data_IF_424670404017
#
_entry.id   IF_424670404017
#
_cell.length_a   1.000
_cell.length_b   1.000
_cell.length_c   1.000
_cell.angle_alpha   90.00
_cell.angle_beta   90.00
_cell.angle_gamma   90.00
#
_symmetry.space_group_name_H-M   'P 1'
#
loop_
_entity.id
_entity.type
_entity.pdbx_description
1 polymer ?
#
# COMPACT_ATOMS: atom_id res chain seq x y z
N UNK A 1 32.35 14.34 25.89
CA UNK A 1 30.38 14.80 25.91
C UNK A 1 30.30 13.30 25.25
N UNK A 2 29.05 13.71 25.21
CA UNK A 2 27.88 12.48 25.14
C UNK A 2 27.34 12.47 24.09
N UNK A 3 27.09 12.28 22.66
CA UNK A 3 26.30 12.45 21.88
C UNK A 3 24.99 11.57 21.83
N UNK A 4 23.99 12.09 22.14
CA UNK A 4 22.52 11.83 22.28
C UNK A 4 21.71 11.82 21.42
N UNK A 5 21.08 10.85 20.93
CA UNK A 5 19.51 10.83 20.11
C UNK A 5 18.52 10.80 20.44
N UNK A 6 18.06 11.50 20.71
CA UNK A 6 16.32 11.89 20.90
C UNK A 6 15.19 11.59 19.98
N UNK A 7 14.31 10.81 20.22
CA UNK A 7 13.32 10.03 19.17
C UNK A 7 11.64 10.60 20.09
N UNK A 8 11.58 11.34 21.38
CA UNK A 8 10.73 11.11 21.86
C UNK A 8 10.70 12.71 22.87
N UNK A 9 10.17 12.86 23.82
CA UNK A 9 10.16 14.17 24.56
C UNK A 9 11.16 15.15 24.43
N UNK A 10 12.46 14.39 24.51
CA UNK A 10 13.30 15.01 24.48
C UNK A 10 13.63 15.58 22.95
N UNK A 11 12.85 15.62 22.34
CA UNK A 11 13.44 16.21 20.86
C UNK A 11 12.86 17.77 21.36
N UNK A 12 12.32 18.46 21.97
CA UNK A 12 12.70 19.60 22.49
C UNK A 12 13.81 19.87 23.38
N UNK A 13 14.54 20.79 22.44
CA UNK A 13 15.67 21.25 23.33
C UNK A 13 15.48 22.45 24.83
N UNK A 14 14.47 22.69 25.06
CA UNK A 14 13.95 23.12 26.25
C UNK A 14 14.38 22.30 27.21
N UNK A 15 13.88 21.10 26.86
CA UNK A 15 13.72 19.98 27.99
C UNK A 15 15.38 19.25 28.40
N UNK A 16 15.77 19.07 27.26
CA UNK A 16 17.17 18.96 27.20
C UNK A 16 18.13 19.86 28.15
N UNK A 17 17.76 21.43 27.64
CA UNK A 17 18.93 21.91 27.98
C UNK A 17 18.08 22.36 29.34
N UNK A 18 17.53 22.47 30.25
CA UNK A 18 16.62 22.21 31.66
C UNK A 18 17.08 21.20 32.48
N UNK A 19 17.80 19.82 31.54
CA UNK A 19 18.81 19.05 32.52
C UNK A 19 20.03 19.15 32.19
N UNK A 20 20.44 19.39 30.85
CA UNK A 20 21.74 19.68 30.60
C UNK A 20 22.30 21.13 30.24
N UNK A 21 22.11 21.89 30.92
CA UNK A 21 22.27 23.46 30.61
C UNK A 21 23.34 23.69 29.16
N UNK A 22 24.60 22.85 29.03
CA UNK A 22 25.38 23.45 28.17
C UNK A 22 25.38 22.43 26.87
N UNK A 23 24.22 21.68 27.14
CA UNK A 23 23.49 20.92 25.87
C UNK A 23 23.53 21.67 24.41
N UNK A 24 24.36 20.74 23.43
CA UNK A 24 24.08 21.78 21.93
C UNK A 24 23.25 20.88 21.12
N UNK A 25 22.49 21.45 20.31
CA UNK A 25 21.53 21.07 19.10
C UNK A 25 22.38 20.54 18.00
N UNK A 26 22.62 19.41 17.71
CA UNK A 26 23.46 19.07 16.42
C UNK A 26 22.89 19.18 15.42
N UNK A 27 21.35 18.24 15.41
CA UNK A 27 20.58 18.52 14.23
C UNK A 27 19.87 17.38 14.27
N UNK A 28 18.89 17.42 13.41
CA UNK A 28 18.04 16.27 12.86
C UNK A 28 19.44 14.87 12.19
N UNK A 29 18.47 13.62 13.30
CA UNK A 29 18.87 12.28 12.58
C UNK A 29 17.92 11.66 12.35
N UNK A 30 17.87 10.85 11.95
CA UNK A 30 17.29 9.04 11.69
C UNK A 30 17.98 8.22 11.93
N UNK A 31 17.56 6.81 12.57
CA UNK A 31 17.26 5.97 13.14
C UNK A 31 16.87 4.68 12.72
N UNK A 32 17.66 3.96 11.30
CA UNK A 32 17.31 3.15 10.68
C UNK A 32 17.27 1.68 11.23
N UNK A 33 16.23 0.39 11.05
CA UNK A 33 16.09 -0.39 11.49
C UNK A 33 15.42 -0.67 12.98
N UNK A 34 14.89 0.83 13.43
CA UNK A 34 14.07 1.12 14.22
C UNK A 34 12.76 1.16 14.61
N UNK A 35 11.73 0.51 15.40
CA UNK A 35 10.23 1.14 15.26
C UNK A 35 10.47 1.74 16.38
N UNK A 36 9.39 3.28 16.21
CA UNK A 36 9.07 3.88 17.88
C UNK A 36 7.56 2.93 18.23
N UNK A 37 7.91 2.39 19.30
CA UNK A 37 6.91 1.99 19.96
C UNK A 37 6.55 2.81 21.54
N UNK A 38 4.87 2.39 22.18
CA UNK A 38 4.73 3.10 23.24
C UNK A 38 4.77 1.73 24.25
N UNK A 39 5.76 0.82 24.52
CA UNK A 39 5.96 -0.25 25.18
C UNK A 39 5.95 0.28 26.78
N UNK A 40 5.77 1.39 27.28
CA UNK A 40 5.80 1.50 28.38
C UNK A 40 5.14 2.49 28.78
N UNK A 41 4.32 2.49 30.26
CA UNK A 41 2.98 3.17 30.79
C UNK A 41 4.03 4.41 31.77
N UNK A 42 4.03 5.62 31.70
CA UNK A 42 4.43 6.57 32.31
C UNK A 42 3.75 6.56 33.96
N UNK A 43 4.55 6.33 35.41
CA UNK A 43 4.13 6.65 36.29
C UNK A 43 3.59 7.78 36.75
N UNK A 44 3.79 8.89 36.02
CA UNK A 44 3.43 10.03 36.00
C UNK A 44 1.87 10.46 35.45
N UNK A 45 1.82 9.77 34.09
CA UNK A 45 0.80 10.55 33.74
C UNK A 45 -0.38 9.14 32.95
N UNK A 46 0.15 8.20 33.81
CA UNK A 46 -0.76 7.06 33.24
C UNK A 46 -0.88 7.07 31.96
N UNK A 47 -0.27 7.39 31.04
CA UNK A 47 -0.39 7.16 29.48
C UNK A 47 1.19 6.55 29.01
N UNK A 48 1.01 5.97 27.87
CA UNK A 48 2.29 5.60 26.77
C UNK A 48 3.11 6.50 26.43
N UNK A 49 4.59 6.20 26.84
CA UNK A 49 5.62 6.67 26.33
C UNK A 49 6.20 6.15 25.58
N UNK A 50 7.19 7.02 24.35
CA UNK A 50 8.20 6.61 23.29
C UNK A 50 9.28 5.90 24.11
N UNK A 51 9.48 4.52 23.34
CA UNK A 51 10.30 3.52 23.04
C UNK A 51 10.80 3.20 21.40
N UNK A 52 11.95 2.52 21.39
CA UNK A 52 12.61 1.91 20.19
C UNK A 52 12.54 0.60 20.75
N UNK A 53 12.47 0.09 19.26
CA UNK A 53 12.91 -1.59 19.06
C UNK A 53 13.33 -1.77 17.88
N UNK A 54 13.98 -2.95 17.99
CA UNK A 54 14.64 -3.11 16.53
C UNK A 54 14.00 -4.06 15.76
N UNK A 55 13.27 -3.11 14.58
CA UNK A 55 12.51 -3.69 13.61
C UNK A 55 12.81 -3.49 12.44
N UNK A 56 13.05 -4.50 11.18
CA UNK A 56 13.83 -4.50 10.47
C UNK A 56 13.19 -3.57 8.98
N UNK A 57 13.40 -3.04 8.62
CA UNK A 57 12.75 -1.71 7.41
C UNK A 57 11.95 -0.72 8.00
N UNK A 58 12.16 -0.21 9.57
CA UNK A 58 11.20 0.67 9.78
C UNK A 58 12.58 1.39 10.18
N UNK A 59 12.12 2.97 10.63
CA UNK A 59 12.68 4.42 10.35
C UNK A 59 12.01 5.10 11.48
N UNK A 60 12.89 5.56 12.74
CA UNK A 60 12.38 6.38 13.95
C UNK A 60 13.20 7.85 13.62
N UNK A 61 13.14 8.70 13.28
CA UNK A 61 13.18 10.48 12.86
C UNK A 61 13.26 10.73 14.79
N UNK A 62 14.37 11.98 14.68
CA UNK A 62 14.70 12.69 16.03
C UNK A 62 15.74 13.34 15.87
N UNK A 63 16.35 13.82 17.02
CA UNK A 63 17.14 14.90 17.09
C UNK A 63 18.74 14.39 17.97
N UNK A 64 19.90 14.96 17.31
CA UNK A 64 20.99 14.70 17.70
C UNK A 64 21.37 15.96 19.24
N UNK A 65 22.19 15.76 20.06
CA UNK A 65 22.41 16.91 21.01
C UNK A 65 24.27 16.33 21.41
N UNK A 66 25.09 16.89 21.44
CA UNK A 66 25.97 17.07 22.33
C UNK A 66 25.66 17.29 23.71
N UNK A 67 25.75 16.74 24.49
CA UNK A 67 25.77 16.60 25.92
C UNK A 67 27.20 16.44 26.92
N UNK A 68 27.29 17.20 27.73
CA UNK A 68 28.88 17.51 28.58
C UNK A 68 28.43 16.38 29.44
N UNK A 69 29.76 15.25 29.42
CA UNK A 69 29.64 14.27 30.47
C UNK A 69 29.26 14.38 32.05
N UNK A 70 29.84 15.75 32.60
CA UNK A 70 29.20 16.46 33.69
C UNK A 70 27.71 16.25 33.82
N UNK A 71 27.16 16.68 32.52
CA UNK A 71 25.79 17.29 32.86
C UNK A 71 24.81 15.85 32.52
N UNK A 72 25.62 14.67 31.63
CA UNK A 72 24.88 13.72 31.38
C UNK A 72 23.91 12.83 32.51
N UNK A 73 24.50 12.63 33.40
CA UNK A 73 23.50 12.55 34.84
C UNK A 73 22.20 12.97 34.85
N UNK A 74 22.07 14.30 34.52
CA UNK A 74 21.03 14.92 34.66
C UNK A 74 19.47 14.81 33.78
N UNK A 75 20.37 14.21 32.55
CA UNK A 75 19.44 13.65 31.35
C UNK A 75 19.15 11.81 31.94
N UNK A 76 20.07 11.15 31.91
CA UNK A 76 19.92 9.62 33.18
C UNK A 76 19.00 9.65 34.12
N UNK A 77 18.96 10.39 35.23
CA UNK A 77 17.53 11.42 36.19
C UNK A 77 16.47 11.47 35.48
N UNK A 78 16.19 11.53 34.33
CA UNK A 78 15.01 12.17 33.81
C UNK A 78 14.38 10.85 33.21
N UNK A 79 15.58 10.11 32.89
CA UNK A 79 14.75 8.96 32.04
C UNK A 79 14.59 8.00 32.90
N UNK A 80 14.59 7.75 34.25
CA UNK A 80 14.79 7.27 35.42
C UNK A 80 15.78 6.14 35.18
N UNK A 81 16.44 6.18 34.15
CA UNK A 81 18.17 4.70 34.42
C UNK A 81 18.56 4.76 35.54
N UNK A 82 18.69 5.71 36.80
CA UNK A 82 19.18 5.89 37.60
C UNK A 82 18.46 5.35 38.91
N UNK A 83 17.53 4.83 38.89
CA UNK A 83 16.42 4.48 39.69
C UNK A 83 16.76 2.74 40.25
N UNK A 84 16.80 2.61 41.20
CA UNK A 84 16.57 0.97 41.48
C UNK A 84 16.34 0.09 40.83
N UNK A 85 14.89 0.48 40.39
CA UNK A 85 14.52 -0.18 39.07
C UNK A 85 14.45 0.80 37.62
N UNK A 86 15.34 0.25 36.89
CA UNK A 86 15.44 1.49 35.96
C UNK A 86 14.02 1.39 34.49
N UNK A 87 13.58 2.56 34.81
CA UNK A 87 12.45 3.03 33.76
C UNK A 87 13.17 2.52 32.14
N UNK A 88 14.18 3.39 31.33
CA UNK A 88 15.21 2.95 30.82
C UNK A 88 16.56 2.70 30.87
N UNK A 89 16.84 2.19 29.60
CA UNK A 89 18.55 1.88 29.93
C UNK A 89 19.00 2.12 28.24
N UNK A 90 20.34 2.57 28.43
CA UNK A 90 20.67 3.51 27.29
C UNK A 90 21.78 2.34 26.97
N UNK A 91 21.89 2.28 24.88
CA UNK A 91 22.26 1.71 24.03
C UNK A 91 22.84 2.49 23.15
N UNK A 92 23.58 1.84 22.51
CA UNK A 92 24.49 2.56 21.37
C UNK A 92 23.56 2.24 20.02
N UNK A 93 23.76 3.14 19.35
CA UNK A 93 22.65 3.16 17.80
C UNK A 93 23.27 3.97 16.61
N UNK A 94 23.84 3.53 15.83
CA UNK A 94 23.93 3.77 14.26
C UNK A 94 22.99 5.21 14.10
N UNK A 95 23.20 5.72 13.68
CA UNK A 95 21.87 7.31 13.38
C UNK A 95 22.52 8.47 12.20
N UNK A 96 21.99 8.32 10.88
CA UNK A 96 22.61 9.07 10.19
C UNK A 96 22.35 10.47 10.74
N UNK A 97 22.66 11.36 10.82
CA UNK A 97 22.86 12.66 11.08
C UNK A 97 22.71 13.17 9.37
N UNK A 98 21.79 14.36 9.42
CA UNK A 98 21.25 15.49 8.59
C UNK A 98 22.50 16.27 8.10
N UNK A 99 22.55 16.76 9.17
CA UNK A 99 23.62 18.05 9.46
C UNK A 99 24.84 17.47 8.64
N UNK A 100 25.08 16.60 9.18
CA UNK A 100 26.90 16.07 8.70
C UNK A 100 26.98 15.15 7.25
N UNK A 101 25.66 14.95 7.05
CA UNK A 101 25.14 13.58 5.83
C UNK A 101 26.11 12.56 6.43
N UNK A 102 26.22 11.95 7.06
CA UNK A 102 26.96 10.99 7.62
C UNK A 102 26.20 9.75 8.80
N UNK A 103 26.42 8.93 8.76
CA UNK A 103 26.36 8.11 10.25
C UNK A 103 27.26 8.24 11.14
N UNK A 104 26.89 8.38 12.40
CA UNK A 104 27.25 8.29 13.53
C UNK A 104 26.85 7.52 14.86
N UNK A 105 27.86 6.80 15.60
CA UNK A 105 26.94 6.45 16.87
C UNK A 105 26.57 7.49 17.86
N UNK A 106 25.41 6.85 18.24
CA UNK A 106 25.12 7.94 19.33
C UNK A 106 24.08 6.90 20.77
N UNK A 107 24.29 7.44 21.62
CA UNK A 107 23.51 7.16 22.95
C UNK A 107 21.91 7.38 23.03
N UNK A 108 21.26 6.07 22.75
CA UNK A 108 20.02 6.72 22.89
C UNK A 108 19.00 6.27 23.53
N UNK A 109 17.98 6.07 24.53
CA UNK A 109 17.31 5.16 25.87
C UNK A 109 16.70 4.16 24.93
N UNK A 110 16.68 2.98 25.66
CA UNK A 110 15.58 2.16 25.44
C UNK A 110 14.74 1.47 26.52
N UNK A 111 13.65 1.29 26.64
CA UNK A 111 12.77 0.67 27.56
C UNK A 111 13.59 -0.41 28.39
N UNK A 112 13.27 -0.98 29.72
CA UNK A 112 14.07 -2.22 30.20
C UNK A 112 12.72 -3.29 30.00
N UNK A 113 12.10 -3.05 30.78
CA UNK A 113 10.59 -4.07 30.43
C UNK A 113 9.79 -3.58 30.02
N UNK A 114 9.28 -3.65 28.70
CA UNK A 114 8.09 -3.38 27.84
C UNK A 114 7.11 -3.98 28.02
N UNK A 115 6.16 -3.50 27.94
CA UNK A 115 5.04 -4.11 28.22
C UNK A 115 4.88 -4.86 27.04
N UNK A 116 3.86 -6.28 26.89
CA UNK A 116 3.59 -6.68 25.14
C UNK A 116 2.33 -5.58 25.01
N UNK A 117 1.36 -5.56 25.09
CA UNK A 117 0.86 -4.23 24.97
C UNK A 117 1.14 -3.14 24.75
N UNK A 118 1.38 -2.35 23.45
CA UNK A 118 1.39 -0.83 23.45
C UNK A 118 0.71 -0.01 23.84
N UNK A 119 0.91 1.04 25.37
CA UNK A 119 0.19 1.54 25.93
C UNK A 119 -0.67 3.11 25.07
N UNK A 120 -1.38 3.66 25.21
CA UNK A 120 -1.82 4.96 24.44
C UNK A 120 -1.43 5.98 24.27
N UNK A 121 -0.89 6.96 23.81
CA UNK A 121 -0.13 7.95 24.78
C UNK A 121 -0.87 8.99 24.84
N UNK A 122 -0.61 10.00 25.73
CA UNK A 122 -1.71 11.14 25.60
C UNK A 122 -1.67 12.29 24.51
N UNK A 123 -2.55 12.64 24.68
CA UNK A 123 -2.86 13.35 23.41
C UNK A 123 -2.19 14.97 23.51
N UNK A 124 -1.78 15.31 24.85
CA UNK A 124 -0.66 16.07 24.88
C UNK A 124 0.44 16.14 24.84
N UNK A 125 1.29 15.26 25.34
CA UNK A 125 2.54 13.91 24.95
C UNK A 125 2.39 13.70 23.37
N UNK A 126 1.77 13.48 22.14
CA UNK A 126 1.73 13.80 21.01
C UNK A 126 2.04 15.27 20.49
N UNK A 127 0.97 16.37 21.20
CA UNK A 127 1.06 17.39 20.25
C UNK A 127 2.15 18.22 20.72
N UNK A 128 2.91 17.67 21.65
CA UNK A 128 4.31 17.85 22.20
C UNK A 128 5.82 18.19 21.00
N UNK A 129 5.54 16.52 20.78
CA UNK A 129 6.43 15.47 19.99
C UNK A 129 5.66 16.35 18.12
N UNK A 130 4.38 16.62 17.85
CA UNK A 130 4.06 17.35 16.62
C UNK A 130 4.32 18.64 16.42
N UNK A 131 4.90 19.29 17.42
CA UNK A 131 5.20 21.03 17.72
C UNK A 131 6.80 20.89 17.02
N UNK A 132 7.57 19.79 17.90
CA UNK A 132 9.16 19.76 16.95
C UNK A 132 9.49 18.96 16.07
N UNK A 133 8.07 18.12 15.94
CA UNK A 133 8.42 17.68 14.48
C UNK A 133 8.25 19.06 13.07
N UNK A 134 7.20 19.56 13.39
CA UNK A 134 6.94 20.82 13.16
C UNK A 134 8.13 21.91 12.81
N UNK A 135 8.39 22.08 13.55
CA UNK A 135 9.65 23.17 14.16
C UNK A 135 10.92 22.56 13.09
N UNK A 136 11.52 21.45 13.44
CA UNK A 136 12.03 20.65 12.52
C UNK A 136 12.17 20.58 11.00
N UNK A 137 10.97 21.08 11.11
CA UNK A 137 11.23 20.38 9.26
C UNK A 137 10.76 19.30 8.90
N UNK A 138 10.08 17.66 9.68
CA UNK A 138 9.82 16.54 9.53
C UNK A 138 8.39 16.44 9.71
N UNK A 139 7.83 16.86 8.34
CA UNK A 139 5.98 16.64 7.94
C UNK A 139 5.80 15.16 8.29
N UNK A 140 6.55 14.75 7.44
CA UNK A 140 6.19 12.97 7.61
C UNK A 140 6.02 12.72 8.89
N UNK A 141 7.09 12.85 10.04
CA UNK A 141 6.74 12.43 11.20
C UNK A 141 5.60 13.20 11.93
N UNK A 142 5.49 14.76 11.68
CA UNK A 142 4.47 15.23 11.87
C UNK A 142 2.73 15.03 12.09
N UNK A 143 3.25 14.08 10.51
CA UNK A 143 1.38 13.65 10.29
C UNK A 143 1.50 12.21 10.76
N UNK A 144 1.96 11.44 11.13
CA UNK A 144 2.42 10.30 11.70
C UNK A 144 2.32 10.33 13.09
N UNK A 145 2.46 11.53 13.90
CA UNK A 145 2.14 11.57 15.36
C UNK A 145 0.71 12.54 15.14
N UNK A 146 0.00 13.10 14.61
CA UNK A 146 -1.12 13.88 14.33
C UNK A 146 -2.08 12.63 13.89
N UNK A 147 -1.70 12.21 12.95
CA UNK A 147 -2.50 10.39 13.79
C UNK A 147 -2.82 9.49 14.60
N UNK A 148 -1.60 9.77 15.33
CA UNK A 148 -1.44 8.89 16.18
C UNK A 148 -2.60 9.56 17.60
N UNK A 149 -2.30 10.84 17.33
CA UNK A 149 -3.08 11.89 18.64
C UNK A 149 -4.80 11.26 18.08
N UNK A 150 -4.96 11.50 17.04
CA UNK A 150 -6.62 11.05 16.77
C UNK A 150 -6.65 9.64 17.06
N UNK A 151 -5.81 8.66 16.88
CA UNK A 151 -6.25 7.51 17.26
C UNK A 151 -5.98 7.22 18.62
N UNK A 152 -5.25 8.04 19.37
CA UNK A 152 -5.39 8.09 20.95
C UNK A 152 -6.92 8.53 21.53
N UNK A 153 -7.25 9.62 21.06
CA UNK A 153 -8.76 10.06 21.27
C UNK A 153 -10.14 9.42 21.08
N UNK A 154 -10.07 8.43 20.39
CA UNK A 154 -11.58 7.54 19.46
C UNK A 154 -11.49 6.14 20.43
N UNK A 155 -10.57 5.83 22.01
CA UNK A 155 -10.23 4.83 22.39
C UNK A 155 -11.29 3.68 22.36
N UNK A 156 -10.48 2.19 22.80
CA UNK A 156 -11.14 1.33 23.02
C UNK A 156 -10.52 -0.50 22.49
N UNK A 157 -9.42 -0.01 21.85
CA UNK A 157 -8.39 -1.67 21.71
C UNK A 157 -7.44 -1.11 21.08
N UNK A 158 -6.15 -1.13 21.13
CA UNK A 158 -5.08 -0.90 20.02
C UNK A 158 -5.44 -2.74 19.00
N UNK A 159 -4.69 -1.67 18.51
CA UNK A 159 -2.95 -1.99 17.64
C UNK A 159 -2.25 -0.95 17.29
N UNK A 160 -1.11 -0.57 17.72
CA UNK A 160 -0.32 0.37 17.30
C UNK A 160 0.98 -0.60 16.71
N UNK A 161 0.48 -1.28 16.15
CA UNK A 161 0.79 -2.56 15.34
C UNK A 161 0.60 -2.20 13.80
N UNK A 162 -0.57 -1.63 13.43
CA UNK A 162 -1.37 -1.47 12.37
C UNK A 162 -0.62 -0.20 11.47
N UNK A 163 0.07 -0.20 10.35
CA UNK A 163 0.04 0.60 9.73
C UNK A 163 1.55 0.66 9.05
N UNK A 164 2.20 0.17 7.90
CA UNK A 164 3.19 0.18 6.62
C UNK A 164 3.49 1.77 6.62
N UNK A 165 4.99 1.99 6.35
CA UNK A 165 4.87 3.47 6.61
C UNK A 165 5.98 3.38 5.57
N UNK A 166 5.75 3.64 4.14
CA UNK A 166 6.33 4.05 2.73
C UNK A 166 6.96 5.55 2.54
N UNK A 167 8.31 6.10 2.48
CA UNK A 167 8.44 7.35 1.98
C UNK A 167 9.17 7.74 0.31
N UNK A 168 8.34 9.06 0.12
CA UNK A 168 8.43 9.71 -1.01
C UNK A 168 10.15 11.00 -0.67
N UNK A 169 10.60 10.64 -1.48
CA UNK A 169 11.96 11.04 -2.33
C UNK A 169 12.43 11.38 -3.19
N UNK A 170 12.70 12.76 -3.56
CA UNK A 170 13.36 13.51 -4.48
C UNK A 170 14.73 13.12 -5.62
N UNK A 171 15.43 12.27 -4.84
CA UNK A 171 16.76 11.87 -5.23
C UNK A 171 17.23 10.47 -5.45
N UNK A 172 17.37 10.56 -7.22
CA UNK A 172 17.68 9.04 -7.58
C UNK A 172 18.49 8.64 -6.56
N UNK A 173 18.51 6.94 -6.26
CA UNK A 173 19.60 6.55 -5.51
C UNK A 173 19.64 6.30 -3.79
N UNK A 174 19.12 7.63 -3.47
CA UNK A 174 19.24 7.82 -1.73
C UNK A 174 17.57 8.04 -1.19
N UNK A 175 17.63 7.27 0.14
CA UNK A 175 16.42 7.95 0.78
C UNK A 175 16.46 8.69 1.03
N UNK A 176 15.92 9.97 0.50
CA UNK A 176 15.80 11.32 0.90
C UNK A 176 14.67 12.10 1.28
N UNK A 177 13.67 11.71 1.19
CA UNK A 177 12.25 12.16 1.72
C UNK A 177 11.24 11.55 2.92
N UNK A 178 10.10 11.74 2.87
CA UNK A 178 9.41 12.04 4.24
C UNK A 178 8.33 10.84 4.08
N UNK A 179 8.23 9.70 5.05
CA UNK A 179 7.09 8.48 5.39
C UNK A 179 5.79 8.95 5.16
N UNK A 180 5.25 8.20 4.14
CA UNK A 180 3.93 8.93 3.73
C UNK A 180 2.97 7.23 2.86
N UNK A 181 2.60 6.32 3.36
CA UNK A 181 1.89 5.42 2.83
C UNK A 181 1.24 4.53 3.98
N UNK A 182 0.20 4.46 4.40
CA UNK A 182 -0.65 3.98 5.10
C UNK A 182 -1.55 2.57 4.73
N UNK A 183 -0.83 1.40 4.88
CA UNK A 183 -1.84 -0.22 4.88
C UNK A 183 -2.94 -0.32 5.79
N UNK A 184 -4.34 -0.65 5.42
CA UNK A 184 -4.92 -1.22 6.36
C UNK A 184 -4.69 -2.76 6.64
N UNK A 185 -5.33 -2.93 7.42
CA UNK A 185 -4.51 -4.48 7.94
C UNK A 185 -6.41 -5.49 7.68
N UNK A 186 -7.32 -4.88 8.23
CA UNK A 186 -9.13 -5.33 8.09
C UNK A 186 -9.11 -5.66 6.59
N UNK A 187 -8.26 -4.82 5.63
CA UNK A 187 -8.31 -5.91 3.93
C UNK A 187 -7.57 -7.21 3.43
N UNK A 188 -5.97 -7.22 4.72
CA UNK A 188 -5.71 -7.93 4.47
C UNK A 188 -5.62 -9.64 4.62
N UNK A 189 -7.07 -9.97 5.38
CA UNK A 189 -7.88 -10.66 5.69
C UNK A 189 -8.12 -12.19 5.42
N UNK A 190 -9.43 -10.80 4.06
CA UNK A 190 -10.30 -11.79 3.85
C UNK A 190 -10.37 -11.96 2.09
N UNK A 191 -9.50 -11.42 1.33
CA UNK A 191 -9.69 -11.51 -0.18
C UNK A 191 -8.74 -12.52 -0.87
N UNK A 192 -8.79 -13.36 -1.58
CA UNK A 192 -8.24 -14.11 -2.38
C UNK A 192 -7.25 -13.39 -3.09
N UNK A 193 -7.13 -11.86 -3.15
CA UNK A 193 -6.70 -11.35 -3.98
C UNK A 193 -6.16 -10.02 -2.92
N UNK A 194 -4.57 -9.92 -2.62
CA UNK A 194 -3.61 -8.98 -1.69
C UNK A 194 -4.31 -7.45 -2.17
N UNK A 195 -5.23 -6.93 -2.05
CA UNK A 195 -6.20 -5.88 -2.21
C UNK A 195 -6.29 -5.18 -0.85
N UNK A 196 -5.37 -4.10 -1.20
CA UNK A 196 -5.36 -2.89 0.09
C UNK A 196 -5.58 -1.69 -0.33
N UNK A 197 -6.32 -0.48 0.90
CA UNK A 197 -6.25 0.89 0.84
C UNK A 197 -5.17 1.45 1.03
N UNK A 198 -4.64 2.32 0.09
CA UNK A 198 -3.50 3.15 0.40
C UNK A 198 -4.23 4.62 0.69
N UNK A 199 -3.40 5.46 1.96
CA UNK A 199 -3.94 6.83 1.87
C UNK A 199 -2.74 7.61 2.45
N UNK A 200 -2.52 8.95 1.56
CA UNK A 200 -1.81 10.03 1.66
C UNK A 200 -2.58 11.49 1.27
N UNK A 201 -2.06 12.48 2.31
CA UNK A 201 -2.93 13.80 2.42
C UNK A 201 -4.21 13.57 2.61
N UNK A 202 -4.96 12.73 3.03
CA UNK A 202 -6.31 12.45 2.63
C UNK A 202 -7.04 12.11 1.99
N UNK A 203 -5.87 11.63 0.67
CA UNK A 203 -6.64 11.03 -0.64
C UNK A 203 -6.37 9.48 -0.47
N UNK A 204 -7.18 8.63 -0.78
CA UNK A 204 -7.16 7.32 -0.54
C UNK A 204 -7.63 6.85 -1.82
N UNK A 205 -6.82 5.20 -1.94
CA UNK A 205 -7.15 4.52 -2.92
C UNK A 205 -7.05 2.98 -2.69
N UNK A 206 -7.56 2.47 -3.89
CA UNK A 206 -7.18 0.99 -3.62
C UNK A 206 -6.25 0.88 -4.32
N UNK A 207 -4.98 -0.05 -4.02
CA UNK A 207 -3.49 -0.52 -4.23
C UNK A 207 -3.54 -2.13 -4.43
N UNK A 208 -2.98 -3.26 -5.44
CA UNK A 208 -2.52 -3.97 -5.16
C UNK A 208 -1.12 -4.10 -4.77
N UNK A 209 -0.98 -5.03 -3.17
CA UNK A 209 0.14 -4.87 -2.38
C UNK A 209 0.74 -6.23 -2.78
N UNK A 210 2.27 -6.35 -3.49
CA UNK A 210 2.82 -7.73 -3.44
C UNK A 210 3.86 -7.30 -2.44
N UNK A 211 4.33 -8.34 -1.91
CA UNK A 211 5.58 -8.62 -1.44
C UNK A 211 6.60 -9.60 -2.14
N UNK A 212 7.80 -8.78 -2.69
CA UNK A 212 8.81 -9.65 -3.17
C UNK A 212 9.72 -9.45 -2.79
N UNK A 213 10.36 -10.28 -3.45
CA UNK A 213 12.05 -10.68 -2.26
C UNK A 213 12.94 -9.59 -4.01
N UNK A 214 12.27 -9.33 -4.66
CA UNK A 214 13.88 -9.08 -6.24
C UNK A 214 13.74 -6.84 -5.92
N UNK A 215 12.92 -6.82 -4.61
CA UNK A 215 13.34 -5.35 -4.60
C UNK A 215 14.48 -5.02 -4.03
N UNK A 216 15.64 -4.43 -4.68
CA UNK A 216 16.75 -3.71 -4.29
C UNK A 216 16.91 -3.11 -3.08
N UNK A 217 18.06 -3.62 -1.88
CA UNK A 217 17.34 -2.99 -0.66
C UNK A 217 17.20 -1.72 -1.01
N UNK A 218 16.33 -0.84 -0.21
CA UNK A 218 16.33 0.63 0.28
C UNK A 218 15.51 1.00 -0.74
N UNK A 219 14.40 0.57 -1.79
CA UNK A 219 13.48 0.95 -2.52
C UNK A 219 12.34 0.64 -2.30
N UNK A 220 11.17 1.33 -2.64
CA UNK A 220 10.16 1.32 -2.95
C UNK A 220 9.29 1.48 -4.32
N UNK A 221 8.78 0.46 -4.99
CA UNK A 221 7.73 1.29 -6.14
C UNK A 221 6.72 1.27 -6.05
N UNK A 222 5.97 2.04 -6.06
CA UNK A 222 4.50 3.34 -6.01
C UNK A 222 4.75 3.17 -7.67
N UNK A 223 3.93 2.99 -8.12
CA UNK A 223 3.06 2.96 -9.85
C UNK A 223 3.27 4.96 -9.68
N UNK A 224 3.88 5.36 -10.94
CA UNK A 224 3.12 6.38 -11.61
C UNK A 224 1.63 7.07 -11.31
N UNK A 225 0.93 5.96 -11.75
CA UNK A 225 -0.48 6.87 -12.05
C UNK A 225 -1.38 6.75 -10.12
N UNK A 226 -0.22 6.00 -9.37
CA UNK A 226 -0.41 5.49 -8.21
C UNK A 226 -0.04 6.95 -6.97
N UNK A 227 1.00 7.22 -7.65
CA UNK A 227 1.41 8.32 -7.12
C UNK A 227 0.73 9.93 -7.41
N UNK A 228 0.54 9.90 -8.96
CA UNK A 228 -0.38 10.89 -9.10
C UNK A 228 -2.15 11.24 -8.72
N UNK A 229 -2.50 9.94 -8.04
CA UNK A 229 -3.32 9.53 -7.53
C UNK A 229 -3.93 9.81 -6.14
N UNK A 230 -2.56 9.69 -5.60
CA UNK A 230 -2.26 9.85 -3.95
C UNK A 230 -2.00 11.78 -4.01
N UNK A 231 -1.22 12.00 -5.22
CA UNK A 231 -1.03 13.46 -5.17
C UNK A 231 0.37 13.49 -4.59
N UNK A 232 1.31 12.39 -5.28
CA UNK A 232 2.53 12.65 -4.73
C UNK A 232 3.38 12.79 -5.94
N UNK A 233 2.98 13.74 -6.39
CA UNK A 233 3.58 14.70 -7.67
C UNK A 233 4.91 15.48 -7.56
N UNK A 234 6.04 14.57 -8.31
CA UNK A 234 7.64 15.23 -8.59
C UNK A 234 7.96 14.03 -6.73
N UNK A 235 7.79 13.08 -6.39
CA UNK A 235 8.59 12.63 -5.50
C UNK A 235 8.64 11.07 -5.90
N UNK A 236 9.77 10.39 -5.94
CA UNK A 236 10.27 9.14 -5.87
C UNK A 236 9.64 8.51 -4.96
N UNK A 237 9.87 7.30 -4.30
CA UNK A 237 9.74 6.54 -3.29
C UNK A 237 10.57 5.50 -3.22
N UNK A 238 11.15 6.01 -1.48
CA UNK A 238 11.80 5.04 -1.37
C UNK A 238 11.34 3.92 -0.04
N UNK A 239 11.83 2.76 0.62
CA UNK A 239 11.36 2.05 1.67
C UNK A 239 12.17 1.12 1.45
N UNK A 240 12.02 0.21 2.73
CA UNK A 240 12.26 -1.36 2.49
C UNK A 240 10.93 -2.34 2.91
N UNK A 241 11.05 -3.02 1.98
CA UNK A 241 9.90 -4.33 1.86
C UNK A 241 8.13 -4.11 1.42
N UNK A 242 7.88 -3.31 0.77
CA UNK A 242 6.71 -3.35 0.00
C UNK A 242 7.00 -2.94 -1.11
N UNK A 243 7.65 -3.91 -2.04
CA UNK A 243 6.82 -3.28 -3.94
C UNK A 243 5.69 -3.23 -4.18
N UNK A 244 4.60 -2.25 -4.50
CA UNK A 244 3.41 -2.63 -4.90
C UNK A 244 3.44 -2.91 -6.33
N UNK A 245 3.75 -3.91 -6.70
CA UNK A 245 3.60 -4.29 -8.08
C UNK A 245 4.12 -5.94 -8.25
N UNK A 246 3.68 -7.02 -9.15
CA UNK A 246 2.60 -7.80 -9.11
C UNK A 246 3.34 -9.40 -8.65
N UNK A 247 2.87 -10.21 -7.41
CA UNK A 247 2.77 -11.53 -6.88
C UNK A 247 4.08 -12.40 -7.40
N UNK A 248 5.14 -12.88 -6.64
CA UNK A 248 5.53 -13.98 -6.53
C UNK A 248 6.36 -14.09 -5.31
N UNK A 249 6.72 -14.82 -4.34
CA UNK A 249 6.07 -16.08 -3.74
C UNK A 249 6.25 -16.04 -2.01
N UNK A 250 5.89 -17.14 -1.49
CA UNK A 250 4.94 -18.62 -2.34
C UNK A 250 4.50 -19.08 -0.12
N UNK A 251 3.52 -19.19 -0.72
CA UNK A 251 2.27 -20.53 0.15
C UNK A 251 1.23 -20.97 -0.36
N UNK A 252 0.84 -21.67 -1.24
CA UNK A 252 0.19 -22.45 -1.97
C UNK A 252 -1.09 -21.98 -1.18
N UNK A 253 -1.90 -20.72 -2.23
CA UNK A 253 -3.17 -21.00 -3.10
C UNK A 253 -2.69 -19.81 -4.48
N UNK A 254 -2.60 -20.99 -5.45
CA UNK A 254 -1.79 -20.58 -6.77
C UNK A 254 -3.75 -19.63 -7.18
N UNK A 255 -3.55 -18.84 -7.12
CA UNK A 255 -4.70 -17.75 -8.40
C UNK A 255 -3.19 -18.02 -10.00
N UNK A 256 -4.02 -19.54 -10.60
CA UNK A 256 -3.13 -19.69 -11.71
C UNK A 256 -2.65 -18.66 -12.85
N UNK A 257 -3.60 -17.40 -12.48
CA UNK A 257 -3.26 -16.04 -13.37
C UNK A 257 -3.13 -15.41 -12.84
N UNK A 258 -2.21 -14.21 -12.42
CA UNK A 258 -1.75 -12.66 -11.78
C UNK A 258 -2.10 -11.69 -12.70
N UNK A 259 -3.71 -11.77 -12.84
CA UNK A 259 -4.08 -9.96 -13.87
C UNK A 259 -3.44 -8.54 -13.76
N UNK A 260 -2.85 -8.15 -14.19
CA UNK A 260 -2.36 -6.54 -14.65
C UNK A 260 -3.80 -5.56 -13.78
N UNK A 261 -3.08 -4.94 -13.05
CA UNK A 261 -4.22 -4.03 -12.61
C UNK A 261 -3.54 -2.32 -12.93
N UNK A 262 -4.55 -1.20 -13.40
CA UNK A 262 -4.05 -0.20 -13.48
C UNK A 262 -4.93 1.39 -12.51
N UNK A 263 -3.83 1.69 -11.93
CA UNK A 263 -4.43 3.01 -10.87
C UNK A 263 -5.38 4.38 -12.63
N UNK A 264 -6.61 4.42 -12.46
CA UNK A 264 -6.85 5.10 -13.50
C UNK A 264 -7.69 6.41 -12.92
N UNK A 265 -7.63 7.68 -13.40
CA UNK A 265 -8.83 8.25 -12.89
C UNK A 265 -9.78 8.73 -13.75
N UNK A 266 -10.82 9.15 -12.73
CA UNK A 266 -12.15 8.72 -12.95
C UNK A 266 -12.55 10.01 -13.74
N UNK A 267 -13.16 9.84 -15.06
CA UNK A 267 -13.88 10.88 -16.05
C UNK A 267 -15.35 10.92 -16.26
N UNK A 268 -15.65 11.82 -16.75
CA UNK A 268 -16.60 11.90 -17.33
C UNK A 268 -16.92 10.94 -18.86
N UNK A 269 -18.02 9.95 -19.36
CA UNK A 269 -18.11 9.78 -20.48
C UNK A 269 -18.80 10.52 -21.34
N UNK A 270 -18.66 10.66 -22.43
CA UNK A 270 -19.13 11.22 -23.83
C UNK A 270 -20.85 10.87 -23.86
N UNK A 271 -21.42 11.75 -24.19
CA UNK A 271 -22.92 11.73 -23.73
C UNK A 271 -23.42 10.57 -24.74
N UNK A 272 -22.75 10.19 -26.09
CA UNK A 272 -22.71 9.30 -26.91
C UNK A 272 -22.56 7.47 -26.38
N UNK A 273 -21.76 7.48 -25.02
CA UNK A 273 -21.48 6.51 -24.64
C UNK A 273 -22.22 6.36 -23.04
N UNK A 274 -23.08 7.38 -22.55
CA UNK A 274 -24.19 7.93 -21.50
C UNK A 274 -24.41 6.14 -21.36
N UNK A 275 -25.51 5.96 -20.14
CA UNK A 275 -26.22 4.31 -20.51
C UNK A 275 -25.83 3.61 -20.61
N UNK A 276 -24.89 3.19 -21.41
CA UNK A 276 -23.97 2.08 -21.76
C UNK A 276 -23.73 0.80 -21.33
N UNK A 277 -23.43 1.61 -19.79
CA UNK A 277 -23.17 0.61 -18.75
C UNK A 277 -21.89 -0.01 -19.10
N UNK A 278 -20.89 0.98 -19.43
CA UNK A 278 -19.70 0.55 -20.38
C UNK A 278 -18.61 0.77 -19.41
N UNK A 279 -17.38 1.19 -19.62
CA UNK A 279 -15.94 1.56 -19.30
C UNK A 279 -15.54 1.79 -20.14
N UNK A 280 -14.75 3.34 -20.50
CA UNK A 280 -13.94 3.45 -21.66
C UNK A 280 -13.03 3.89 -21.98
N UNK A 281 -11.98 3.40 -22.07
CA UNK A 281 -10.41 3.49 -21.74
C UNK A 281 -9.55 3.84 -23.35
N UNK A 282 -8.50 4.18 -23.07
CA UNK A 282 -7.11 4.15 -23.83
C UNK A 282 -6.97 3.03 -24.08
N UNK A 283 -6.78 2.97 -26.04
CA UNK A 283 -6.15 1.67 -26.62
C UNK A 283 -4.93 0.87 -25.34
N UNK A 284 -3.94 1.88 -24.71
CA UNK A 284 -2.90 1.45 -24.59
C UNK A 284 -2.94 0.83 -22.91
N UNK A 285 -4.13 1.54 -22.17
CA UNK A 285 -4.56 1.30 -21.50
C UNK A 285 -5.23 -0.43 -20.97
N UNK A 286 -5.94 -0.25 -22.57
CA UNK A 286 -6.43 -2.00 -22.82
C UNK A 286 -5.54 -2.91 -22.60
N UNK A 287 -4.74 -2.62 -23.45
CA UNK A 287 -3.02 -3.49 -24.18
C UNK A 287 -1.96 -3.71 -22.94
N UNK A 288 -1.74 -2.93 -21.96
CA UNK A 288 -1.68 -2.77 -20.58
C UNK A 288 -2.36 -3.71 -19.91
N UNK A 289 -3.16 -3.63 -19.67
CA UNK A 289 -4.66 -4.56 -18.95
C UNK A 289 -4.13 -6.28 -19.79
N UNK A 290 -3.78 -6.33 -20.66
CA UNK A 290 -4.14 -7.46 -21.32
C UNK A 290 -5.32 -8.02 -22.10
N UNK A 291 -5.60 -7.33 -22.13
CA UNK A 291 -6.94 -7.60 -22.64
C UNK A 291 -7.64 -6.69 -23.98
N UNK A 292 -8.79 -7.32 -24.37
CA UNK A 292 -9.17 -6.85 -26.23
C UNK A 292 -10.70 -5.58 -25.50
N UNK A 293 -11.19 -5.25 -26.33
CA UNK A 293 -12.00 -4.03 -26.64
C UNK A 293 -13.07 -5.07 -26.46
N UNK A 294 -14.34 -5.03 -25.72
CA UNK A 294 -15.28 -5.62 -25.12
C UNK A 294 -15.60 -6.85 -24.05
N UNK A 295 -13.92 -6.56 -23.84
CA UNK A 295 -14.12 -7.67 -22.71
C UNK A 295 -14.24 -6.93 -21.21
N UNK A 296 -14.03 -8.04 -19.92
CA UNK A 296 -14.40 -7.39 -19.00
C UNK A 296 -13.62 -7.02 -17.77
N UNK A 297 -13.66 -5.81 -17.34
CA UNK A 297 -12.70 -5.56 -16.19
C UNK A 297 -13.76 -5.62 -15.16
N UNK A 298 -12.82 -5.47 -13.63
CA UNK A 298 -13.36 -5.32 -12.67
C UNK A 298 -12.88 -3.82 -12.45
N UNK A 299 -13.65 -3.51 -11.53
CA UNK A 299 -13.62 -1.17 -11.06
C UNK A 299 -13.61 -1.66 -9.67
N UNK A 300 -12.39 -0.86 -9.17
CA UNK A 300 -12.48 -0.79 -7.45
C UNK A 300 -12.42 0.47 -7.13
N UNK A 301 -13.44 0.86 -5.73
CA UNK A 301 -13.12 2.19 -5.50
C UNK A 301 -13.05 2.34 -3.76
N UNK A 302 -12.23 2.86 -3.08
CA UNK A 302 -12.15 2.79 -1.92
C UNK A 302 -13.11 4.11 -1.42
N UNK A 303 -14.07 3.63 -0.66
CA UNK A 303 -15.08 4.59 0.11
C UNK A 303 -14.94 4.59 1.50
N UNK A 304 -15.10 5.89 1.82
CA UNK A 304 -15.50 6.22 3.11
C UNK A 304 -17.27 6.37 3.35
N UNK A 305 -17.88 5.52 4.30
CA UNK A 305 -19.10 5.67 4.93
C UNK A 305 -18.90 6.86 5.92
N UNK A 306 -20.08 7.23 6.24
CA UNK A 306 -20.61 8.63 7.46
C UNK A 306 -19.85 8.16 8.51
N UNK A 307 -19.71 6.98 8.86
CA UNK A 307 -18.91 6.23 10.11
C UNK A 307 -17.07 6.68 10.20
N UNK A 308 -17.05 7.07 9.05
CA UNK A 308 -15.23 6.97 8.60
C UNK A 308 -14.57 5.75 8.27
N UNK A 309 -15.28 4.46 8.12
CA UNK A 309 -14.71 3.45 7.91
C UNK A 309 -14.40 3.15 6.27
N UNK A 310 -13.60 2.91 6.06
CA UNK A 310 -13.23 2.09 4.57
C UNK A 310 -13.29 1.22 4.29
N UNK A 311 -14.08 0.78 3.44
CA UNK A 311 -14.52 -0.18 2.73
C UNK A 311 -14.42 -0.23 1.14
N UNK A 312 -14.26 -1.35 0.18
CA UNK A 312 -14.22 -1.73 -1.34
C UNK A 312 -15.48 -1.55 -1.74
N UNK A 313 -15.14 -0.65 -2.73
CA UNK A 313 -16.56 -1.49 -3.85
C UNK A 313 -16.24 -1.54 -5.04
N UNK A 314 -16.97 -2.26 -5.95
CA UNK A 314 -16.56 -2.59 -6.63
C UNK A 314 -17.37 -2.93 -8.01
N UNK A 315 -17.38 -2.71 -8.98
CA UNK A 315 -18.54 -3.11 -10.18
C UNK A 315 -17.25 -4.02 -11.56
N UNK A 316 -18.40 -4.69 -12.59
CA UNK A 316 -17.95 -5.14 -13.63
C UNK A 316 -18.78 -4.46 -14.63
N UNK A 317 -17.62 -4.47 -15.36
CA UNK A 317 -17.62 -3.32 -16.77
C UNK A 317 -17.12 -3.79 -18.23
N UNK A 318 -17.67 -3.85 -19.50
CA UNK A 318 -17.36 -4.25 -20.56
C UNK A 318 -15.92 -3.03 -20.89
N UNK A 319 -15.06 -3.23 -21.45
CA UNK A 319 -14.00 -2.22 -21.65
C UNK A 319 -14.26 -2.18 -22.90
N UNK A 320 -14.41 -0.42 -23.48
CA UNK A 320 -14.57 -0.45 -25.16
C UNK A 320 -13.43 0.51 -25.56
N UNK A 321 -13.06 1.24 -26.28
CA UNK A 321 -12.10 2.50 -26.68
C UNK A 321 -13.11 3.34 -27.53
N UNK A 322 -12.74 4.56 -27.61
CA UNK A 322 -14.10 5.54 -27.80
C UNK A 322 -13.84 5.27 -29.38
N UNK A 323 -14.84 5.35 -30.13
CA UNK A 323 -14.93 5.60 -31.52
C UNK A 323 -14.05 6.47 -32.03
N UNK A 324 -13.28 6.31 -32.74
CA UNK A 324 -12.63 7.81 -33.81
C UNK A 324 -13.41 7.87 -34.10
N UNK A 325 -13.84 9.57 -34.15
CA UNK A 325 -14.32 10.54 -35.27
C UNK A 325 -13.27 11.54 -35.84
N UNK A 326 -13.27 11.46 -37.19
CA UNK A 326 -12.10 11.99 -38.18
C UNK A 326 -12.08 13.94 -37.82
N UNK A 327 -13.03 14.55 -37.07
CA UNK A 327 -13.53 15.78 -37.00
C UNK A 327 -13.56 16.21 -35.38
N UNK A 328 -12.74 15.48 -34.45
CA UNK A 328 -12.59 16.01 -33.05
C UNK A 328 -11.17 15.90 -32.33
N UNK A 329 -10.78 17.47 -31.99
CA UNK A 329 -9.23 17.00 -31.27
C UNK A 329 -9.44 16.00 -30.13
N UNK A 330 -8.53 15.45 -30.08
CA UNK A 330 -8.09 13.98 -29.46
C UNK A 330 -8.24 13.97 -27.81
N UNK A 331 -9.38 14.41 -27.35
CA UNK A 331 -9.51 14.65 -26.15
C UNK A 331 -10.14 13.58 -24.88
N UNK A 332 -10.53 12.44 -25.61
CA UNK A 332 -11.61 11.30 -25.30
C UNK A 332 -11.01 9.44 -25.92
N UNK A 333 -10.06 8.98 -25.11
CA UNK A 333 -10.34 8.97 -23.67
C UNK A 333 -8.84 8.90 -23.75
N UNK A 334 -8.59 9.66 -22.28
CA UNK A 334 -6.98 10.00 -21.57
C UNK A 334 -6.53 9.07 -21.81
N UNK A 335 -5.02 8.69 -21.42
CA UNK A 335 -4.41 7.46 -21.42
C UNK A 335 -4.56 7.08 -19.73
N UNK A 336 -4.60 7.99 -18.69
CA UNK A 336 -4.65 7.74 -17.33
C UNK A 336 -5.88 7.71 -17.06
N UNK A 337 -7.27 8.00 -18.02
CA UNK A 337 -8.68 7.74 -17.46
C UNK A 337 -9.27 6.76 -17.60
N UNK A 338 -10.22 6.74 -16.61
CA UNK A 338 -11.18 5.11 -16.57
C UNK A 338 -12.51 6.66 -17.01
N UNK A 339 -13.23 6.40 -17.95
CA UNK A 339 -14.69 7.12 -18.40
C UNK A 339 -15.92 6.39 -17.60
N UNK A 340 -16.88 6.81 -16.61
CA UNK A 340 -17.80 6.00 -16.32
C UNK A 340 -19.04 7.09 -16.56
N UNK A 341 -20.52 5.97 -16.60
CA UNK A 341 -21.56 7.06 -16.41
C UNK A 341 -21.85 6.90 -15.33
N UNK A 342 -22.90 8.02 -14.99
CA UNK A 342 -23.14 8.49 -13.77
C UNK A 342 -23.76 7.19 -12.41
N UNK A 343 -24.34 6.13 -13.92
CA UNK A 343 -25.27 4.67 -12.70
C UNK A 343 -23.46 4.09 -12.14
N UNK A 344 -22.76 3.50 -13.00
CA UNK A 344 -21.47 3.37 -12.60
C UNK A 344 -20.80 3.74 -11.50
N UNK A 345 -20.45 4.99 -11.88
CA UNK A 345 -20.30 6.07 -10.35
C UNK A 345 -20.74 5.80 -9.18
N UNK A 346 -22.16 5.95 -9.75
CA UNK A 346 -22.87 5.94 -8.27
C UNK A 346 -22.62 4.44 -7.54
N UNK A 347 -22.49 3.24 -8.18
CA UNK A 347 -22.43 1.91 -7.82
C UNK A 347 -21.02 1.76 -7.26
N UNK A 348 -19.92 2.20 -7.44
CA UNK A 348 -18.78 2.43 -6.87
C UNK A 348 -18.67 3.51 -5.52
N UNK A 349 -19.42 4.27 -5.32
CA UNK A 349 -19.79 4.85 -4.36
C UNK A 349 -18.89 6.35 -4.35
N UNK A 350 -18.55 6.84 -5.96
CA UNK A 350 -18.10 7.91 -5.91
C UNK A 350 -19.16 9.28 -5.95
N UNK A 351 -18.59 10.38 -4.88
CA UNK A 351 -19.91 11.54 -5.91
C UNK A 351 -20.47 11.79 -6.84
N UNK A 352 -21.93 11.97 -6.71
CA UNK A 352 -22.39 12.83 -8.27
C UNK A 352 -21.31 13.66 -9.16
N UNK A 353 -21.44 14.84 -7.69
CA UNK A 353 -20.92 16.08 -8.16
C UNK A 353 -19.66 15.87 -8.92
N UNK A 354 -19.26 16.73 -10.49
CA UNK A 354 -18.41 16.82 -11.20
C UNK A 354 -16.81 17.16 -10.54
N UNK A 355 -17.39 18.17 -9.54
CA UNK A 355 -16.04 18.72 -8.86
C UNK A 355 -15.20 17.72 -7.84
N UNK A 356 -16.41 16.46 -7.64
CA UNK A 356 -15.99 15.84 -6.37
C UNK A 356 -15.02 14.36 -6.85
N UNK A 357 -16.00 14.12 -8.01
CA UNK A 357 -15.68 12.37 -8.66
C UNK A 357 -14.44 12.97 -9.75
N UNK A 358 -14.29 14.24 -10.21
CA UNK A 358 -13.35 14.28 -11.46
C UNK A 358 -11.74 13.94 -10.89
N UNK A 359 -11.07 12.93 -11.60
CA UNK A 359 -9.62 12.69 -10.91
C UNK A 359 -9.89 12.00 -9.70
N UNK A 360 -10.44 11.36 -9.70
CA UNK A 360 -10.68 10.21 -8.58
C UNK A 360 -10.12 9.25 -8.31
N UNK A 361 -9.31 8.16 -7.98
CA UNK A 361 -8.33 7.22 -9.03
C UNK A 361 -9.46 6.22 -7.88
N UNK A 362 -9.00 5.29 -9.29
CA UNK A 362 -9.76 3.58 -8.99
C UNK A 362 -8.58 2.60 -9.62
N UNK A 363 -8.54 1.70 -9.22
CA UNK A 363 -8.37 0.11 -9.39
C UNK A 363 -8.80 -0.84 -10.90
N UNK A 364 -8.52 -0.32 -11.75
CA UNK A 364 -8.84 -1.35 -13.07
C UNK A 364 -8.40 -2.59 -13.23
N UNK A 365 -8.77 -3.51 -13.03
CA UNK A 365 -8.43 -4.88 -13.50
C UNK A 365 -8.92 -6.09 -14.61
N UNK A 366 -8.29 -7.02 -15.24
CA UNK A 366 -9.46 -7.67 -15.83
C UNK A 366 -10.03 -8.68 -14.95
N UNK A 367 -11.05 -8.81 -15.14
CA UNK A 367 -11.81 -10.25 -14.99
C UNK A 367 -12.02 -11.15 -15.40
N UNK A 368 -10.82 -11.66 -14.25
CA UNK A 368 -10.84 -13.27 -14.65
C UNK A 368 -11.86 -14.42 -15.17
N UNK A 369 -12.64 -14.41 -14.19
CA UNK A 369 -13.79 -15.27 -13.81
C UNK A 369 -15.00 -14.58 -15.07
N UNK A 370 -14.62 -13.64 -15.68
CA UNK A 370 -15.87 -13.37 -16.84
C UNK A 370 -14.91 -13.78 -18.28
N UNK A 371 -13.56 -13.54 -18.28
CA UNK A 371 -12.61 -13.94 -19.10
C UNK A 371 -12.96 -15.15 -19.53
N UNK A 372 -12.24 -15.79 -18.21
CA UNK A 372 -12.86 -17.73 -18.45
C UNK A 372 -13.67 -18.15 -19.01
N UNK A 373 -15.11 -17.49 -18.61
CA UNK A 373 -16.88 -17.83 -19.53
C UNK A 373 -16.59 -17.61 -20.76
N UNK A 374 -15.85 -16.04 -21.13
CA UNK A 374 -15.93 -15.92 -22.40
C UNK A 374 -15.38 -16.98 -23.29
N UNK A 375 -14.35 -17.06 -22.94
CA UNK A 375 -13.20 -17.80 -23.74
C UNK A 375 -13.65 -19.41 -24.02
N UNK A 376 -14.32 -19.53 -22.64
CA UNK A 376 -14.66 -21.44 -22.53
C UNK A 376 -15.48 -21.71 -23.62
N UNK A 377 -16.99 -20.20 -23.77
CA UNK A 377 -18.06 -20.23 -24.70
C UNK A 377 -17.77 -19.83 -26.04
N UNK A 378 -16.44 -19.54 -26.25
CA UNK A 378 -15.98 -19.26 -28.25
C UNK A 378 -14.99 -20.26 -28.02
N UNK A 379 -13.84 -20.72 -27.17
CA UNK A 379 -13.08 -22.24 -27.59
C UNK A 379 -14.13 -24.09 -27.85
N UNK A 380 -15.33 -23.46 -26.55
CA UNK A 380 -15.78 -24.73 -26.60
C UNK A 380 -16.90 -25.19 -27.90
N UNK A 381 -17.86 -23.75 -29.06
CA UNK A 381 -17.64 -24.05 -29.83
C UNK A 381 -16.95 -25.11 -31.19
N UNK A 382 -15.71 -24.39 -30.96
CA UNK A 382 -14.10 -25.48 -31.86
C UNK A 382 -14.51 -26.58 -31.26
N UNK A 383 -14.36 -27.02 -30.06
CA UNK A 383 -14.17 -28.45 -29.87
C UNK A 383 -15.63 -28.96 -30.08
N UNK A 384 -16.57 -28.49 -29.81
CA UNK A 384 -17.70 -29.31 -30.23
C UNK A 384 -17.66 -29.64 -31.02
N UNK A 385 -17.20 -29.09 -32.43
CA UNK A 385 -17.33 -29.38 -33.35
C UNK A 385 -16.37 -30.87 -34.04
N UNK A 386 -15.51 -31.04 -33.35
CA UNK A 386 -14.05 -31.83 -33.15
C UNK A 386 -14.64 -33.21 -32.11
N UNK A 387 -15.69 -33.00 -31.77
CA UNK A 387 -16.39 -34.09 -30.93
C UNK A 387 -16.44 -35.48 -31.58
N UNK A 388 -16.75 -35.64 -32.82
CA UNK A 388 -17.85 -36.89 -33.89
C UNK A 388 -15.99 -37.38 -34.43
N UNK A 389 -15.12 -36.58 -34.62
CA UNK A 389 -14.00 -37.25 -34.91
C UNK A 389 -12.88 -37.65 -33.78
N UNK A 390 -12.90 -37.53 -32.79
CA UNK A 390 -12.45 -37.59 -31.60
C UNK A 390 -12.94 -38.98 -31.00
N UNK A 391 -14.26 -39.49 -31.26
CA UNK A 391 -15.27 -40.61 -30.62
C UNK A 391 -14.64 -41.54 -31.97
N UNK A 392 -14.42 -41.00 -33.56
CA UNK A 392 -13.64 -41.96 -34.03
C UNK A 392 -12.65 -42.51 -33.85
N UNK A 393 -11.66 -41.48 -33.30
CA UNK A 393 -10.25 -41.76 -33.37
C UNK A 393 -10.15 -42.95 -31.73
N UNK A 394 -10.94 -42.58 -31.17
CA UNK A 394 -10.80 -43.44 -30.34
C UNK A 394 -11.62 -44.91 -30.48
N UNK A 395 -12.58 -44.85 -31.47
CA UNK A 395 -12.86 -46.13 -32.07
C UNK A 395 -11.39 -46.87 -32.41
N UNK A 396 -10.51 -46.52 -32.74
CA UNK A 396 -9.22 -46.78 -33.44
C UNK A 396 -8.46 -47.37 -32.56
N UNK A 397 -8.43 -46.20 -31.37
CA UNK A 397 -7.22 -47.35 -30.28
C UNK A 397 -7.68 -47.76 -29.07
N UNK A 398 -9.19 -47.45 -29.11
CA UNK A 398 -9.84 -48.49 -28.16
C UNK A 398 -10.98 -49.31 -28.43
N UNK A 399 -11.08 -50.32 -29.37
CA UNK A 399 -12.03 -51.10 -29.81
C UNK A 399 -13.14 -51.45 -28.90
N UNK A 400 -12.15 -51.87 -27.76
CA UNK A 400 -13.06 -52.61 -26.63
C UNK A 400 -14.03 -51.81 -25.62
N UNK A 401 -13.92 -50.39 -25.76
CA UNK A 401 -14.89 -49.34 -25.32
C UNK A 401 -16.12 -49.23 -26.43
N UNK A 402 -17.48 -49.26 -25.91
CA UNK A 402 -18.74 -49.41 -25.82
C UNK A 402 -19.08 -48.22 -26.47
N UNK A 403 -19.92 -47.68 -27.81
CA UNK A 403 -19.93 -46.47 -28.40
C UNK A 403 -20.13 -45.09 -27.14
N UNK A 404 -21.29 -45.71 -26.22
CA UNK A 404 -21.44 -44.64 -25.20
C UNK A 404 -20.38 -44.57 -24.13
N UNK A 405 -20.07 -45.21 -24.01
CA UNK A 405 -18.56 -44.68 -23.26
C UNK A 405 -17.87 -44.15 -24.14
N UNK A 406 -17.19 -44.45 -25.53
CA UNK A 406 -16.24 -43.36 -26.48
C UNK A 406 -16.94 -42.23 -26.50
N UNK A 407 -18.05 -42.23 -26.30
CA UNK A 407 -19.16 -40.64 -26.86
C UNK A 407 -18.53 -39.69 -25.44
N UNK A 408 -19.29 -40.62 -24.52
CA UNK A 408 -18.83 -39.81 -23.04
C UNK A 408 -17.50 -39.34 -23.18
N UNK A 409 -16.47 -39.86 -23.14
CA UNK A 409 -14.87 -39.56 -23.26
C UNK A 409 -14.79 -38.83 -24.19
N UNK A 410 -15.30 -38.76 -24.98
CA UNK A 410 -14.93 -37.85 -26.20
C UNK A 410 -15.51 -35.83 -25.76
N UNK A 411 -16.33 -36.17 -25.24
CA UNK A 411 -16.88 -34.77 -24.28
C UNK A 411 -16.48 -34.30 -23.33
N UNK A 412 -16.25 -35.25 -22.55
CA UNK A 412 -14.97 -35.22 -21.40
C UNK A 412 -13.61 -34.53 -21.90
N UNK A 413 -12.82 -35.83 -22.57
CA UNK A 413 -11.64 -34.81 -23.28
C UNK A 413 -11.91 -33.55 -23.61
N UNK A 414 -12.73 -32.78 -24.88
CA UNK A 414 -13.22 -31.92 -25.17
C UNK A 414 -13.60 -30.77 -24.31
N UNK A 415 -13.98 -30.51 -23.34
CA UNK A 415 -14.38 -29.98 -21.54
C UNK A 415 -13.34 -29.59 -21.25
N UNK A 416 -12.30 -30.87 -20.68
CA UNK A 416 -11.22 -30.88 -20.73
C UNK A 416 -10.24 -29.71 -21.37
N UNK A 417 -10.21 -29.90 -22.70
CA UNK A 417 -9.26 -28.91 -23.65
C UNK A 417 -9.83 -28.06 -23.95
N UNK A 418 -11.06 -27.82 -23.66
CA UNK A 418 -11.48 -26.15 -23.87
C UNK A 418 -11.17 -25.29 -22.69
N UNK A 419 -11.87 -25.91 -21.16
CA UNK A 419 -11.11 -25.67 -20.18
C UNK A 419 -9.22 -25.16 -20.23
N UNK A 420 -8.53 -25.60 -20.51
CA UNK A 420 -6.53 -25.73 -20.98
C UNK A 420 -6.88 -25.35 -21.98
N UNK A 421 -7.29 -24.93 -22.85
CA UNK A 421 -6.86 -23.95 -23.94
C UNK A 421 -7.42 -22.49 -23.52
N UNK A 422 -8.96 -22.43 -23.21
CA UNK A 422 -9.37 -20.96 -22.57
C UNK A 422 -8.20 -20.76 -21.39
N UNK A 423 -7.73 -21.37 -20.34
CA UNK A 423 -7.05 -20.79 -19.15
C UNK A 423 -5.58 -20.48 -19.47
N UNK A 424 -5.05 -21.19 -20.94
CA UNK A 424 -3.61 -21.08 -21.55
C UNK A 424 -3.39 -19.80 -22.07
N UNK A 425 -4.48 -19.61 -22.46
CA UNK A 425 -4.84 -18.09 -23.48
C UNK A 425 -5.35 -17.03 -22.55
N UNK A 426 -5.71 -17.40 -21.62
CA UNK A 426 -5.91 -16.43 -20.43
C UNK A 426 -4.32 -15.79 -20.21
N UNK A 427 -3.96 -17.03 -19.38
CA UNK A 427 -2.79 -16.99 -18.60
C UNK A 427 -1.36 -16.47 -19.94
N UNK A 428 -1.27 -16.56 -21.36
CA UNK A 428 -0.65 -15.87 -22.02
C UNK A 428 -1.45 -14.30 -22.16
N UNK A 429 -2.46 -13.65 -22.26
CA UNK A 429 -2.97 -12.65 -22.75
C UNK A 429 -2.71 -11.65 -21.45
N UNK A 430 -2.39 -12.26 -19.89
CA UNK A 430 -2.64 -11.71 -18.32
C UNK A 430 -1.34 -11.61 -18.17
N UNK A 431 -0.41 -12.44 -18.42
CA UNK A 431 0.62 -12.60 -17.96
C UNK A 431 1.85 -11.62 -18.72
N UNK A 432 2.85 -10.67 -18.01
CA UNK A 432 4.21 -10.69 -17.78
C UNK A 432 4.86 -10.92 -16.81
#
# INVERSE_FOLDING_TARGET
MVLYFAYGSNMSEETVTGRAPSATFVGKARLPEYRIRFGRKSKKTGTGVADIVAEPGFTVMGVLYDVPENEWKGILRKEGALMKQPAYRTVEVTVYSFADKKSRTATAFVVVSPSEAEQIPSAEYLSAMITQADRLGLPAYAVFLRWLRKRAAEAGTPPLREGLLVSGTNVRNRPGGHYLVRVHPRTLGKVKSRLVTVEFDGRVTVAALDITEEVAERSCEIDQNLRHALGMIGQNCYGYTVGIHPLSGMRNRVDLVRPRSLTLLVHQTNWIDSEKRICVLHERSLALLGIKEGEHVEILNAWRDGSGHLSVKKIKLRAYTSEKRADQTRDYPGFDHVHLDRECRTELGLPTDRGEFLNRPVLVRPSVRRLLQQRIARYGVTFFLGIASLSQLLALFAPTLSSLVRGLLAIATAILATVIVAWLDIRASLSY
#
